data_IF_227817853205
#
_entry.id   IF_227817853205
#
_cell.length_a   1.000
_cell.length_b   1.000
_cell.length_c   1.000
_cell.angle_alpha   90.00
_cell.angle_beta   90.00
_cell.angle_gamma   90.00
#
_symmetry.space_group_name_H-M   'P 1'
#
loop_
_entity.id
_entity.type
_entity.pdbx_description
1 polymer ?
#
# COMPACT_ATOMS: atom_id res chain seq x y z
N UNK A 1 -3.68 -16.16 -1.20
CA UNK A 1 -2.76 -16.45 0.29
C UNK A 1 -2.82 -15.64 0.61
N UNK A 2 -3.17 -14.21 0.71
CA UNK A 2 -2.77 -12.91 1.08
C UNK A 2 -3.65 -12.49 2.13
N UNK A 3 -4.61 -12.92 2.22
CA UNK A 3 -6.01 -12.72 3.14
C UNK A 3 -5.34 -12.73 4.81
N UNK A 4 -4.31 -13.77 4.89
CA UNK A 4 -4.04 -13.72 6.49
C UNK A 4 -3.18 -13.05 7.12
N UNK A 5 -2.33 -11.73 5.78
CA UNK A 5 -1.40 -11.36 6.35
C UNK A 5 -2.04 -9.72 6.98
N UNK A 6 -2.44 -9.65 6.07
CA UNK A 6 -3.44 -8.04 6.34
C UNK A 6 -4.45 -8.00 7.49
N UNK A 7 -4.92 -9.22 7.59
CA UNK A 7 -5.67 -9.90 9.42
C UNK A 7 -4.84 -10.03 10.11
N UNK A 8 -3.80 -10.31 10.10
CA UNK A 8 -2.48 -10.73 11.23
C UNK A 8 -1.95 -8.88 11.65
N UNK A 9 -1.69 -8.03 10.97
CA UNK A 9 -1.80 -6.88 10.84
C UNK A 9 -2.55 -6.03 11.15
N UNK A 10 -3.49 -6.05 11.11
CA UNK A 10 -5.09 -5.31 11.41
C UNK A 10 -5.14 -5.63 13.00
N UNK A 11 -4.97 -6.96 13.67
CA UNK A 11 -4.90 -7.14 14.99
C UNK A 11 -4.00 -6.74 15.80
N UNK A 12 -2.80 -6.86 14.96
CA UNK A 12 -1.83 -6.16 16.08
C UNK A 12 -1.71 -4.49 16.33
N UNK A 13 -2.12 -3.47 14.89
CA UNK A 13 -2.30 -2.69 15.07
C UNK A 13 -3.75 -2.28 15.97
N UNK A 14 -5.37 -3.16 16.09
CA UNK A 14 -6.09 -3.00 17.02
C UNK A 14 -4.90 -3.47 18.63
N UNK A 15 -4.06 -4.24 18.70
CA UNK A 15 -3.58 -4.39 20.45
C UNK A 15 -2.67 -3.05 20.37
N UNK A 16 -2.36 -2.59 19.39
CA UNK A 16 -1.23 -1.21 19.91
C UNK A 16 -2.17 -0.24 19.59
N UNK A 17 -3.49 -0.30 19.75
CA UNK A 17 -4.58 1.10 19.84
C UNK A 17 -3.87 2.17 18.55
N UNK A 18 -3.82 1.46 17.75
CA UNK A 18 -3.19 2.57 16.48
C UNK A 18 -4.70 3.03 15.85
N UNK A 19 -4.94 4.43 15.30
CA UNK A 19 -6.19 5.49 15.02
C UNK A 19 -6.95 3.89 14.19
N UNK A 20 -8.44 4.13 13.93
CA UNK A 20 -9.26 3.02 13.18
C UNK A 20 -8.75 2.89 11.78
N UNK A 21 -8.73 3.93 11.12
CA UNK A 21 -8.43 3.90 9.90
C UNK A 21 -7.30 3.88 9.03
N UNK A 22 -5.94 3.33 10.01
CA UNK A 22 -5.24 2.17 9.67
C UNK A 22 -5.53 1.57 9.96
N UNK A 23 -5.90 0.52 11.38
CA UNK A 23 -6.39 -0.80 11.24
C UNK A 23 -7.20 -1.15 9.98
N UNK A 24 -8.12 -0.39 9.49
CA UNK A 24 -8.87 -0.36 8.19
C UNK A 24 -8.56 -0.73 7.07
N UNK A 25 -7.43 0.09 7.33
CA UNK A 25 -6.53 0.34 5.74
C UNK A 25 -5.37 -1.19 5.76
N UNK A 26 -4.66 -1.72 6.77
CA UNK A 26 -4.52 -2.97 6.75
C UNK A 26 -4.83 -3.92 6.55
N UNK A 27 -6.48 -4.50 6.85
CA UNK A 27 -7.15 -5.08 6.98
C UNK A 27 -8.13 -5.27 5.57
N UNK A 28 -7.99 -4.04 4.40
CA UNK A 28 -8.96 -4.29 3.73
C UNK A 28 -7.90 -3.72 1.98
N UNK A 29 -6.98 -3.33 2.77
CA UNK A 29 -6.67 -2.79 1.33
C UNK A 29 -6.07 -3.58 -0.06
N UNK A 30 -6.68 -5.07 0.26
CA UNK A 30 -6.73 -6.00 -0.82
C UNK A 30 -7.94 -6.23 -1.35
N UNK A 31 -8.92 -5.66 -1.03
CA UNK A 31 -10.63 -5.68 -1.45
C UNK A 31 -10.48 -5.18 -2.73
N UNK A 32 -11.18 -5.17 -3.30
CA UNK A 32 -11.25 -4.38 -4.83
C UNK A 32 -13.05 -3.99 -5.01
N UNK A 33 -13.22 -3.50 -3.87
CA UNK A 33 -14.80 -3.06 -3.50
C UNK A 33 -14.84 -1.74 -3.86
N UNK A 34 -16.21 -0.76 -4.47
CA UNK A 34 -16.30 0.86 -4.35
C UNK A 34 -16.28 1.10 -3.34
N UNK A 35 -16.27 2.61 -3.38
CA UNK A 35 -16.63 3.41 -2.00
C UNK A 35 -15.75 3.38 -0.85
N UNK A 36 -14.26 2.84 -0.85
CA UNK A 36 -13.64 2.76 0.12
C UNK A 36 -12.86 4.12 0.68
N UNK A 37 -12.58 4.15 2.22
CA UNK A 37 -12.02 5.38 2.43
C UNK A 37 -10.88 5.99 1.31
N UNK A 38 -10.37 6.90 1.27
CA UNK A 38 -9.51 7.46 0.73
C UNK A 38 -7.85 6.95 2.00
N UNK A 39 -7.76 6.49 3.29
CA UNK A 39 -7.09 5.87 3.48
C UNK A 39 -6.53 4.58 3.03
N UNK A 40 -7.47 3.57 2.60
CA UNK A 40 -7.78 1.80 2.34
C UNK A 40 -7.46 2.45 0.49
N UNK A 41 -7.84 3.26 -0.29
CA UNK A 41 -7.44 3.36 -1.40
C UNK A 41 -6.01 3.76 -1.64
N UNK A 42 -5.67 4.54 -0.67
CA UNK A 42 -4.00 5.16 -1.01
C UNK A 42 -3.01 3.82 -0.29
N UNK A 43 -3.66 3.25 0.22
CA UNK A 43 -2.64 1.69 0.41
C UNK A 43 -2.60 1.12 -0.51
N UNK A 44 -3.89 0.71 -0.80
CA UNK A 44 -4.36 -0.35 -1.84
C UNK A 44 -3.34 0.17 -3.01
N UNK A 45 -3.43 1.25 -3.84
CA UNK A 45 -2.37 1.58 -4.67
C UNK A 45 -0.89 1.62 -4.19
N UNK A 46 -0.73 2.27 -3.25
CA UNK A 46 0.52 2.31 -2.83
C UNK A 46 1.58 0.75 -2.86
N UNK A 47 0.80 -0.53 -2.47
CA UNK A 47 1.31 -1.89 -2.18
C UNK A 47 1.25 -2.41 -3.54
N UNK A 48 1.02 -2.13 -4.90
CA UNK A 48 0.51 -2.47 -5.87
C UNK A 48 1.93 -1.61 -7.00
N UNK A 49 2.24 -0.05 -6.57
CA UNK A 49 2.88 0.53 -6.84
C UNK A 49 4.41 0.12 -5.90
N UNK A 50 4.40 -0.20 -4.91
CA UNK A 50 6.02 -0.58 -4.25
C UNK A 50 6.36 -2.00 -4.92
N UNK A 51 5.29 -3.33 -5.59
CA UNK A 51 5.86 -4.25 -5.88
C UNK A 51 6.21 -4.02 -7.08
N UNK A 52 5.67 -3.11 -8.16
CA UNK A 52 6.07 -2.81 -9.78
C UNK A 52 7.33 -2.12 -9.57
N UNK A 53 7.67 -1.64 -8.63
CA UNK A 53 8.71 -1.18 -8.61
C UNK A 53 10.22 -1.44 -7.84
N UNK A 54 9.70 -3.20 -7.48
CA UNK A 54 10.95 -3.82 -6.50
C UNK A 54 10.71 -3.17 -5.12
N UNK A 55 10.15 -2.37 -4.63
CA UNK A 55 10.32 -2.26 -3.10
C UNK A 55 10.22 -2.72 -2.28
N UNK A 56 11.16 -3.37 -1.52
CA UNK A 56 11.27 -3.99 -0.46
C UNK A 56 10.68 -6.05 -0.59
N UNK A 57 10.15 -6.13 0.22
CA UNK A 57 9.85 -7.56 0.47
C UNK A 57 8.61 -7.91 0.93
N UNK A 58 7.22 -8.07 -0.16
CA UNK A 58 6.01 -8.01 0.07
C UNK A 58 5.16 -9.09 0.04
N UNK A 59 5.98 -9.85 0.27
CA UNK A 59 6.04 -11.54 0.65
C UNK A 59 4.87 -12.13 -0.26
N UNK A 60 4.40 -11.48 -1.06
CA UNK A 60 3.80 -12.05 -2.92
C UNK A 60 4.69 -11.24 -3.82
N UNK A 61 4.71 -12.11 -4.85
CA UNK A 61 5.10 -11.40 -6.35
C UNK A 61 3.85 -10.47 -7.06
N UNK A 62 2.57 -10.97 -6.82
CA UNK A 62 1.71 -11.09 -7.38
C UNK A 62 1.11 -9.29 -7.73
N UNK A 63 1.32 -8.88 -8.90
CA UNK A 63 1.37 -7.39 -9.69
C UNK A 63 0.02 -7.74 -9.97
N UNK A 64 -1.04 -6.65 -9.37
CA UNK A 64 -2.45 -6.74 -9.63
C UNK A 64 -2.59 -5.56 -10.50
N UNK A 65 -3.63 -5.51 -11.24
CA UNK A 65 -3.87 -3.97 -11.88
C UNK A 65 -4.45 -3.30 -10.95
N UNK A 66 -4.46 -2.05 -10.53
CA UNK A 66 -5.62 -0.93 -9.76
C UNK A 66 -6.99 -0.99 -10.25
N UNK A 67 -7.82 -1.16 -9.27
CA UNK A 67 -9.23 -1.29 -9.41
C UNK A 67 -9.61 0.30 -10.23
N UNK A 68 -11.06 0.24 -10.87
CA UNK A 68 -10.70 1.62 -11.96
C UNK A 68 -11.34 2.40 -10.77
N UNK A 69 -11.62 2.11 -9.38
CA UNK A 69 -11.80 3.65 -8.38
C UNK A 69 -10.70 3.96 -7.70
N UNK A 70 -9.45 3.09 -7.99
CA UNK A 70 -8.13 3.67 -7.76
C UNK A 70 -8.03 4.46 -8.53
N UNK A 71 -7.82 4.00 -10.48
CA UNK A 71 -7.75 4.59 -10.94
C UNK A 71 -7.93 6.03 -11.29
N UNK A 72 -9.63 5.94 -10.73
CA UNK A 72 -10.10 7.30 -10.75
C UNK A 72 -9.76 8.12 -9.65
N UNK A 73 -9.61 7.89 -8.28
CA UNK A 73 -9.01 8.54 -7.76
C UNK A 73 -7.67 9.29 -7.67
N UNK A 74 -6.54 8.47 -8.37
CA UNK A 74 -5.41 8.64 -9.13
C UNK A 74 -5.57 9.72 -10.15
N UNK A 75 -6.57 9.34 -10.79
CA UNK A 75 -6.60 9.97 -12.16
C UNK A 75 -5.04 8.98 -13.26
N UNK A 76 -5.10 8.26 -13.24
CA UNK A 76 -4.11 7.31 -13.75
C UNK A 76 -3.57 5.76 -13.06
N UNK A 77 -3.54 4.75 -14.45
CA UNK A 77 -3.11 3.50 -14.41
C UNK A 77 -1.92 3.77 -13.33
N UNK A 78 -1.13 2.49 -12.87
CA UNK A 78 -0.25 2.11 -11.97
C UNK A 78 1.18 2.71 -13.00
N UNK A 79 1.01 2.31 -13.94
CA UNK A 79 1.87 3.62 -14.80
C UNK A 79 2.75 4.82 -14.77
N UNK A 80 1.13 5.41 -15.21
CA UNK A 80 1.26 6.76 -14.90
C UNK A 80 1.35 7.78 -13.84
N UNK A 81 0.78 6.42 -12.47
CA UNK A 81 1.09 7.07 -11.11
C UNK A 81 2.71 6.98 -10.84
N UNK A 82 3.44 5.94 -11.30
CA UNK A 82 4.93 5.89 -11.14
C UNK A 82 5.47 7.08 -11.71
N UNK A 83 5.34 6.93 -12.99
CA UNK A 83 5.51 8.56 -13.80
C UNK A 83 6.17 9.59 -13.27
N UNK A 84 4.39 9.68 -12.72
CA UNK A 84 3.90 11.13 -11.72
C UNK A 84 4.64 10.82 -10.51
N UNK A 85 4.96 9.97 -10.01
CA UNK A 85 6.56 10.26 -8.77
C UNK A 85 7.41 9.80 -8.92
N UNK A 86 7.99 9.96 -10.07
CA UNK A 86 9.13 10.41 -11.06
C UNK A 86 10.65 9.42 -9.89
N UNK A 87 11.32 10.16 -9.54
CA UNK A 87 12.24 9.08 -8.79
C UNK A 87 12.30 9.20 -7.31
N UNK A 88 12.07 8.25 -6.70
CA UNK A 88 11.66 8.03 -5.65
C UNK A 88 13.22 7.35 -4.53
N UNK A 89 13.87 7.52 -4.73
CA UNK A 89 15.35 6.78 -4.77
C UNK A 89 15.63 7.18 -3.00
N UNK A 90 15.91 8.35 -3.42
CA UNK A 90 15.97 9.78 -1.88
C UNK A 90 15.28 9.45 -0.92
N UNK A 91 13.97 8.92 -0.89
CA UNK A 91 13.08 9.02 -0.01
C UNK A 91 13.25 7.45 0.37
N UNK A 92 13.52 6.06 -0.44
CA UNK A 92 13.43 4.98 -0.19
C UNK A 92 14.84 4.79 0.50
N UNK A 93 15.94 5.58 0.68
CA UNK A 93 16.97 5.95 1.07
C UNK A 93 17.10 6.52 2.84
N UNK A 94 16.04 7.50 2.65
CA UNK A 94 15.46 7.83 4.02
C UNK A 94 15.23 6.76 4.64
N UNK A 95 14.14 6.30 4.14
CA UNK A 95 13.07 5.02 5.22
C UNK A 95 14.16 4.34 5.80
N UNK A 96 14.97 3.46 4.89
CA UNK A 96 15.52 2.62 5.29
C UNK A 96 17.24 3.30 6.17
N UNK A 97 17.46 3.99 6.03
CA UNK A 97 18.05 4.67 7.39
C UNK A 97 17.86 4.78 8.68
N UNK A 98 16.05 5.34 8.68
CA UNK A 98 15.47 5.53 9.76
C UNK A 98 15.23 4.15 10.32
N UNK A 99 15.06 2.96 9.66
CA UNK A 99 14.72 1.59 9.58
C UNK A 99 15.93 0.84 10.75
N UNK A 100 17.58 1.13 9.28
CA UNK A 100 18.30 0.88 10.41
C UNK A 100 19.04 0.51 11.52
N UNK A 101 18.54 2.28 11.85
CA UNK A 101 18.86 2.71 13.11
C UNK A 101 20.33 2.88 13.14
N UNK A 102 21.53 3.49 12.34
CA UNK A 102 22.42 4.22 11.93
C UNK A 102 22.38 5.52 11.63
#
# INVERSE_FOLDING_TARGET
MNIYNAHVGAMLAEKWQLPDNIIEALKNHHINNSGLSKTITVVSAADQIAKQMNIGQSGSPVIDKLPSDIISAFGSDSAGIIDSLGDIQTEIEKAMFFISGE
#
